data_IF_673512113712
#
_entry.id   IF_673512113712
#
_cell.length_a   1.000
_cell.length_b   1.000
_cell.length_c   1.000
_cell.angle_alpha   90.00
_cell.angle_beta   90.00
_cell.angle_gamma   90.00
#
_symmetry.space_group_name_H-M   'P 1'
#
loop_
_entity.id
_entity.type
_entity.pdbx_description
1 polymer ?
#
# COMPACT_ATOMS: atom_id res chain seq x y z
N UNK A 1 -19.79 -7.55 -23.96
CA UNK A 1 -19.72 -6.44 -22.66
C UNK A 1 -18.16 -7.09 -22.20
N UNK A 2 -17.94 -7.98 -22.09
CA UNK A 2 -16.33 -8.22 -21.86
C UNK A 2 -15.15 -7.06 -22.51
N UNK A 3 -15.37 -7.21 -23.92
CA UNK A 3 -14.29 -5.65 -24.63
C UNK A 3 -14.35 -4.76 -24.45
N UNK A 4 -15.50 -3.81 -23.79
CA UNK A 4 -16.10 -2.66 -23.22
C UNK A 4 -15.30 -2.42 -21.80
N UNK A 5 -15.55 -3.29 -21.26
CA UNK A 5 -14.95 -3.29 -20.15
C UNK A 5 -13.38 -3.42 -19.91
N UNK A 6 -12.63 -4.04 -20.44
CA UNK A 6 -11.20 -4.61 -20.62
C UNK A 6 -10.63 -3.10 -21.27
N UNK A 7 -11.57 -2.34 -21.88
CA UNK A 7 -10.54 -1.45 -22.47
C UNK A 7 -10.94 -0.03 -21.69
N UNK A 8 -12.83 0.17 -20.93
CA UNK A 8 -12.74 1.52 -20.35
C UNK A 8 -12.29 1.16 -18.68
N UNK A 9 -12.10 -0.38 -18.19
CA UNK A 9 -11.93 -0.20 -17.09
C UNK A 9 -10.82 -0.79 -16.42
N UNK A 10 -10.33 -1.82 -16.91
CA UNK A 10 -9.15 -2.51 -16.54
C UNK A 10 -7.99 -2.09 -17.57
N UNK A 11 -7.55 -1.74 -18.70
CA UNK A 11 -6.42 -1.09 -18.89
C UNK A 11 -6.02 0.36 -18.45
N UNK A 12 -6.58 1.08 -18.07
CA UNK A 12 -6.53 2.28 -17.48
C UNK A 12 -6.25 1.95 -15.77
N UNK A 13 -6.38 1.24 -15.09
CA UNK A 13 -6.41 0.43 -14.15
C UNK A 13 -4.98 0.01 -14.17
N UNK A 14 -4.61 -0.99 -14.76
CA UNK A 14 -3.17 -1.60 -15.11
C UNK A 14 -2.00 -0.48 -15.19
N UNK A 15 -2.00 0.69 -16.37
CA UNK A 15 -1.47 1.37 -16.71
C UNK A 15 -1.18 2.19 -15.26
N UNK A 16 -1.96 2.89 -14.65
CA UNK A 16 -2.39 3.34 -13.28
C UNK A 16 -1.33 2.59 -11.99
N UNK A 17 -1.90 1.42 -12.14
CA UNK A 17 -1.26 0.83 -10.59
C UNK A 17 0.13 0.52 -11.16
N UNK A 18 0.68 0.05 -12.19
CA UNK A 18 2.07 0.26 -12.61
C UNK A 18 3.02 1.24 -12.68
N UNK A 19 2.47 2.09 -12.87
CA UNK A 19 2.67 3.64 -12.85
C UNK A 19 2.94 3.63 -11.37
N UNK A 20 1.96 3.91 -10.57
CA UNK A 20 2.01 3.88 -8.91
C UNK A 20 2.99 2.82 -8.31
N UNK A 21 3.09 1.74 -8.65
CA UNK A 21 4.09 1.27 -7.72
C UNK A 21 5.56 1.36 -8.32
N UNK A 22 5.87 1.76 -9.41
CA UNK A 22 7.20 1.57 -9.95
C UNK A 22 7.69 3.09 -9.52
N UNK A 23 6.80 4.46 -8.77
CA UNK A 23 6.89 5.22 -8.35
C UNK A 23 6.93 4.96 -6.69
N UNK A 24 6.24 4.56 -5.94
CA UNK A 24 6.19 3.54 -4.53
C UNK A 24 7.74 3.31 -3.71
N UNK A 25 8.00 2.29 -5.12
CA UNK A 25 9.27 1.98 -4.72
C UNK A 25 10.66 2.59 -5.26
N UNK A 26 10.00 3.70 -6.40
CA UNK A 26 11.37 4.03 -7.23
C UNK A 26 11.83 5.41 -6.85
N UNK A 27 10.89 6.29 -6.04
CA UNK A 27 11.11 7.56 -5.43
C UNK A 27 12.63 7.17 -4.36
N UNK A 28 12.25 6.55 -3.21
CA UNK A 28 13.74 5.95 -2.58
C UNK A 28 14.53 5.61 -3.05
N UNK A 29 14.68 5.29 -4.04
CA UNK A 29 16.09 4.84 -4.74
C UNK A 29 16.27 6.01 -5.49
N UNK A 30 15.60 6.38 -5.97
CA UNK A 30 15.71 7.87 -6.53
C UNK A 30 16.42 9.48 -5.50
N UNK A 31 15.70 9.23 -4.79
CA UNK A 31 16.40 10.14 -3.68
C UNK A 31 17.94 9.83 -3.15
N UNK A 32 17.93 7.84 -2.93
CA UNK A 32 19.13 8.11 -1.88
C UNK A 32 20.05 8.09 -3.83
N UNK A 33 20.00 8.05 -4.57
CA UNK A 33 20.81 7.54 -5.80
C UNK A 33 21.22 9.22 -6.05
N UNK A 34 20.32 9.90 -5.64
CA UNK A 34 20.66 11.81 -6.53
C UNK A 34 21.52 12.45 -4.86
N UNK A 35 21.10 12.06 -3.69
CA UNK A 35 21.22 12.89 -2.76
C UNK A 35 22.31 11.66 -1.56
N UNK A 36 22.55 10.68 -1.89
CA UNK A 36 23.71 9.64 -1.48
C UNK A 36 23.15 9.59 0.22
N UNK A 37 22.03 10.41 0.55
CA UNK A 37 21.72 10.25 2.01
C UNK A 37 20.51 9.63 2.44
N UNK A 38 20.73 8.82 3.52
CA UNK A 38 19.74 7.84 4.59
C UNK A 38 18.28 8.65 4.84
N UNK A 39 18.82 9.46 5.62
CA UNK A 39 17.71 10.61 6.13
C UNK A 39 16.50 11.43 4.93
N UNK A 40 17.45 11.86 3.99
CA UNK A 40 16.91 12.90 2.59
C UNK A 40 15.78 11.24 2.32
N UNK A 41 15.95 9.91 2.21
CA UNK A 41 15.25 8.80 1.44
C UNK A 41 14.28 8.64 2.75
N UNK A 42 14.44 8.74 4.11
CA UNK A 42 13.24 8.76 4.88
C UNK A 42 12.11 9.96 5.05
N UNK A 43 12.88 11.03 4.85
CA UNK A 43 11.90 12.40 3.97
C UNK A 43 11.05 12.44 2.71
N UNK A 44 11.82 11.78 1.85
CA UNK A 44 10.84 11.48 1.03
C UNK A 44 9.77 10.34 0.78
N UNK A 45 10.21 9.73 1.73
CA UNK A 45 9.14 8.53 2.08
C UNK A 45 7.68 9.67 2.85
N UNK A 46 8.19 10.08 4.03
CA UNK A 46 7.31 10.70 4.74
C UNK A 46 6.78 11.70 3.56
N UNK A 47 7.01 12.16 2.74
CA UNK A 47 6.26 13.03 1.65
C UNK A 47 5.58 12.47 0.63
N UNK A 48 5.93 11.50 0.39
CA UNK A 48 4.87 9.92 -0.59
C UNK A 48 3.64 9.68 0.62
N UNK A 49 3.91 9.74 1.78
CA UNK A 49 2.75 8.78 2.70
C UNK A 49 2.12 10.00 3.36
N UNK A 50 2.82 10.84 4.20
CA UNK A 50 1.55 11.87 4.82
C UNK A 50 0.95 12.52 3.63
N UNK A 51 1.12 13.35 2.81
CA UNK A 51 -0.36 13.75 1.81
C UNK A 51 -0.81 12.69 1.58
N UNK A 52 -0.71 11.15 1.80
CA UNK A 52 -1.83 10.55 1.36
C UNK A 52 -3.03 10.68 2.08
N UNK A 53 -2.10 10.49 3.11
CA UNK A 53 -3.38 10.50 4.18
C UNK A 53 -3.84 11.82 4.83
N UNK A 54 -3.76 13.07 4.65
CA UNK A 54 -4.13 14.11 4.60
C UNK A 54 -4.90 14.33 3.13
N UNK A 55 -4.78 13.51 1.95
CA UNK A 55 -5.73 13.94 0.39
C UNK A 55 -6.78 12.90 0.89
N UNK A 56 -6.97 12.16 1.65
CA UNK A 56 -7.70 10.45 1.53
C UNK A 56 -9.29 11.02 1.73
N UNK A 57 -9.25 11.65 2.42
CA UNK A 57 -11.07 12.77 2.60
C UNK A 57 -11.18 13.53 1.57
N UNK A 58 -10.03 14.72 1.21
CA UNK A 58 -10.19 15.05 -0.22
C UNK A 58 -10.78 14.60 -1.34
N UNK A 59 -10.11 13.12 -1.44
CA UNK A 59 -10.05 12.55 -3.02
C UNK A 59 -11.84 11.70 -3.12
N UNK A 60 -12.26 11.04 -1.65
CA UNK A 60 -13.71 11.31 -1.28
C UNK A 60 -14.47 11.83 -2.29
N UNK A 61 -14.48 13.03 -1.62
CA UNK A 61 -15.63 14.69 -1.94
C UNK A 61 -15.09 14.85 -3.28
N UNK A 62 -14.29 14.83 -3.51
CA UNK A 62 -13.58 15.14 -5.07
C UNK A 62 -14.27 13.74 -6.19
N UNK A 63 -14.14 12.88 -5.88
CA UNK A 63 -14.84 11.64 -6.54
C UNK A 63 -16.07 11.92 -6.21
N UNK A 64 -16.91 12.03 -5.41
CA UNK A 64 -18.44 12.53 -5.07
C UNK A 64 -18.79 13.44 -6.08
N UNK A 65 -18.46 15.00 -5.76
CA UNK A 65 -18.64 16.18 -6.95
C UNK A 65 -18.36 16.25 -8.26
N UNK A 66 -17.42 15.40 -9.03
CA UNK A 66 -16.56 15.67 -9.80
C UNK A 66 -16.96 14.47 -10.86
N UNK A 67 -17.15 13.30 -9.81
CA UNK A 67 -17.07 12.02 -10.69
C UNK A 67 -15.77 11.17 -10.65
N UNK A 68 -15.97 10.03 -10.49
CA UNK A 68 -15.06 9.07 -10.63
C UNK A 68 -14.06 9.38 -11.50
N UNK A 69 -14.36 8.85 -12.93
CA UNK A 69 -13.58 9.03 -14.16
C UNK A 69 -13.40 9.95 -14.55
N UNK A 70 -14.06 11.47 -14.14
CA UNK A 70 -13.09 12.62 -14.47
C UNK A 70 -12.01 12.77 -13.47
N UNK A 71 -12.06 12.56 -11.84
CA UNK A 71 -10.84 12.68 -11.10
C UNK A 71 -9.68 11.93 -11.27
N UNK A 72 -10.44 10.39 -11.63
CA UNK A 72 -9.24 9.67 -12.49
C UNK A 72 -8.18 10.15 -13.38
N UNK A 73 -8.82 10.55 -14.36
CA UNK A 73 -8.37 11.06 -15.54
C UNK A 73 -7.22 12.45 -15.57
N UNK A 74 -7.92 13.37 -14.67
CA UNK A 74 -7.23 14.41 -14.08
C UNK A 74 -6.05 14.29 -13.13
N UNK A 75 -5.82 13.00 -12.26
CA UNK A 75 -4.91 12.95 -11.29
C UNK A 75 -4.16 11.90 -11.95
N UNK A 76 -4.32 10.94 -12.99
CA UNK A 76 -2.97 10.13 -13.61
C UNK A 76 -2.71 11.33 -15.16
N UNK A 77 -2.98 12.66 -15.54
CA UNK A 77 -2.51 13.41 -16.67
C UNK A 77 -1.88 14.50 -15.55
N UNK A 78 -2.68 14.94 -14.30
CA UNK A 78 -1.34 15.56 -13.79
C UNK A 78 0.23 14.54 -13.09
N UNK A 79 -0.12 13.73 -12.98
CA UNK A 79 0.71 12.62 -12.53
C UNK A 79 1.74 12.69 -14.16
N UNK A 80 1.43 12.26 -14.79
CA UNK A 80 2.28 12.40 -15.97
C UNK A 80 3.17 13.49 -16.61
N UNK A 81 2.14 14.96 -16.30
CA UNK A 81 2.97 15.61 -16.26
C UNK A 81 4.05 16.24 -14.97
N UNK A 82 3.83 15.66 -13.85
CA UNK A 82 4.86 16.52 -13.19
C UNK A 82 5.97 15.09 -13.27
N UNK A 83 5.87 14.11 -13.38
CA UNK A 83 6.92 13.38 -13.82
C UNK A 83 7.77 13.41 -15.10
N UNK A 84 6.49 14.09 -16.35
CA UNK A 84 7.69 14.16 -16.95
C UNK A 84 8.08 15.88 -17.10
N UNK A 85 7.48 16.32 -16.57
CA UNK A 85 8.39 17.64 -15.95
C UNK A 85 9.96 17.75 -15.22
N UNK A 86 9.94 16.41 -14.51
CA UNK A 86 10.67 16.39 -13.61
C UNK A 86 12.24 15.62 -14.17
N UNK A 87 11.43 14.99 -15.73
CA UNK A 87 12.95 14.41 -16.60
C UNK A 87 13.83 15.89 -16.88
N UNK A 88 12.90 16.64 -17.91
CA UNK A 88 14.38 17.82 -17.96
C UNK A 88 14.88 18.54 -16.95
N UNK A 89 14.00 18.60 -15.71
CA UNK A 89 14.46 19.67 -14.66
C UNK A 89 15.61 18.85 -13.65
N UNK A 90 15.17 17.16 -13.72
CA UNK A 90 16.75 16.92 -12.76
C UNK A 90 17.95 17.15 -13.68
N UNK A 91 17.78 16.88 -15.22
CA UNK A 91 19.15 16.98 -16.15
C UNK A 91 19.76 18.40 -16.39
N UNK A 92 18.92 19.46 -15.77
CA UNK A 92 19.32 21.13 -16.29
C UNK A 92 19.57 21.90 -14.45
N UNK A 93 19.71 20.57 -13.52
CA UNK A 93 19.84 21.02 -12.52
C UNK A 93 21.50 20.72 -11.44
N UNK A 94 21.72 21.45 -10.57
CA UNK A 94 22.56 20.98 -9.76
C UNK A 94 21.97 19.47 -8.52
N UNK A 95 23.08 19.17 -8.04
CA UNK A 95 22.64 18.39 -6.95
C UNK A 95 21.88 19.07 -5.53
N UNK A 96 21.79 20.20 -5.38
CA UNK A 96 20.62 20.54 -4.04
C UNK A 96 19.60 20.98 -5.28
N UNK A 97 19.19 21.73 -5.79
CA UNK A 97 18.20 21.25 -6.85
C UNK A 97 17.64 20.04 -7.22
N UNK A 98 18.15 19.07 -7.56
CA UNK A 98 17.58 18.30 -7.90
C UNK A 98 16.88 17.51 -6.73
N UNK A 99 17.70 17.57 -5.63
CA UNK A 99 17.18 16.66 -4.26
C UNK A 99 15.65 17.25 -3.82
N UNK A 100 15.70 18.93 -3.59
CA UNK A 100 14.50 19.61 -3.70
C UNK A 100 13.41 19.26 -4.58
N UNK A 101 13.80 19.10 -6.21
CA UNK A 101 12.55 18.72 -7.05
C UNK A 101 12.31 16.92 -6.77
N UNK A 102 12.65 16.35 -6.60
CA UNK A 102 12.51 14.66 -5.81
C UNK A 102 11.47 14.90 -5.06
N UNK A 103 12.05 15.62 -3.91
CA UNK A 103 11.38 15.92 -2.81
C UNK A 103 9.27 16.23 -3.21
N UNK A 104 9.96 17.45 -3.98
CA UNK A 104 8.40 17.80 -4.44
C UNK A 104 8.06 17.03 -5.11
N UNK A 105 8.23 16.01 -6.17
CA UNK A 105 8.31 14.71 -7.12
C UNK A 105 7.18 13.60 -5.68
N UNK A 106 8.11 13.29 -4.96
CA UNK A 106 7.61 12.68 -3.66
C UNK A 106 5.84 12.82 -3.25
N UNK A 107 5.45 14.29 -2.97
CA UNK A 107 4.74 14.80 -2.47
C UNK A 107 3.89 14.77 -3.25
N UNK A 108 4.17 15.17 -4.63
CA UNK A 108 3.07 15.54 -5.80
C UNK A 108 2.36 14.38 -5.95
N UNK A 109 3.81 12.95 -6.25
CA UNK A 109 2.63 11.42 -6.84
C UNK A 109 2.31 11.22 -5.40
N UNK A 110 2.50 11.03 -4.41
CA UNK A 110 1.73 10.97 -2.75
C UNK A 110 0.03 10.99 -3.38
N UNK A 111 0.13 12.97 -3.06
CA UNK A 111 -1.21 13.22 -3.37
C UNK A 111 -2.27 12.73 -4.58
N UNK A 112 -1.37 12.57 -5.92
CA UNK A 112 -1.99 12.24 -7.04
C UNK A 112 -2.41 11.32 -6.94
N UNK A 113 -1.27 9.36 -6.78
CA UNK A 113 -1.70 8.70 -6.44
C UNK A 113 -2.70 7.97 -5.69
N UNK A 114 -3.04 8.83 -4.47
CA UNK A 114 -4.43 9.15 -3.56
C UNK A 114 -5.84 9.26 -4.55
N UNK A 115 -5.46 10.30 -5.08
CA UNK A 115 -7.10 10.47 -5.88
C UNK A 115 -7.07 9.39 -6.68
N UNK A 116 -6.04 9.08 -7.79
CA UNK A 116 -6.14 8.08 -8.66
C UNK A 116 -6.58 6.63 -8.57
N UNK A 117 -6.09 6.43 -6.99
CA UNK A 117 -6.64 5.11 -6.26
C UNK A 117 -8.74 5.19 -5.62
N UNK A 118 -8.76 6.35 -5.30
CA UNK A 118 -10.18 6.43 -4.58
C UNK A 118 -10.81 6.60 -6.22
N UNK A 119 -10.60 6.93 -7.44
CA UNK A 119 -11.19 7.48 -8.24
C UNK A 119 -11.38 5.88 -9.17
N UNK A 120 -10.18 5.13 -8.52
CA UNK A 120 -10.58 3.63 -9.19
C UNK A 120 -11.46 2.78 -8.82
N UNK A 121 -11.16 2.58 -7.68
CA UNK A 121 -11.55 1.94 -6.81
C UNK A 121 -13.55 2.49 -7.12
N UNK A 122 -13.62 3.79 -7.21
CA UNK A 122 -15.00 3.91 -7.40
C UNK A 122 -15.88 3.38 -8.21
N UNK A 123 -14.74 3.62 -9.87
CA UNK A 123 -15.12 2.77 -11.24
C UNK A 123 -15.41 1.46 -11.07
N UNK A 124 -14.24 0.84 -10.12
CA UNK A 124 -14.67 -0.61 -10.10
C UNK A 124 -15.40 -1.14 -9.32
N UNK A 125 -16.10 -0.69 -8.21
CA UNK A 125 -17.24 -0.21 -7.67
C UNK A 125 -18.43 -0.61 -8.68
N UNK A 126 -18.49 0.41 -9.44
CA UNK A 126 -19.66 0.74 -10.24
C UNK A 126 -19.71 -0.36 -11.84
N UNK A 127 -18.73 -0.62 -12.18
CA UNK A 127 -18.68 -1.75 -12.62
C UNK A 127 -18.94 -3.49 -12.19
N UNK A 128 -18.72 -3.40 -11.21
CA UNK A 128 -19.00 -4.77 -10.28
C UNK A 128 -20.78 -4.53 -10.19
N UNK A 129 -21.21 -3.36 -9.86
CA UNK A 129 -22.46 -3.18 -9.81
C UNK A 129 -23.60 -3.63 -11.11
N UNK A 130 -23.04 -2.77 -11.94
CA UNK A 130 -23.54 -3.19 -13.60
C UNK A 130 -23.09 -4.84 -14.11
N UNK A 131 -22.61 -5.79 -13.26
CA UNK A 131 -22.22 -7.02 -14.07
C UNK A 131 -22.94 -7.68 -13.45
N UNK A 132 -24.18 -7.51 -12.98
CA UNK A 132 -25.26 -8.61 -12.13
C UNK A 132 -25.26 -9.52 -12.38
N UNK A 133 -24.59 -10.51 -10.83
CA UNK A 133 -24.57 -11.55 -10.54
C UNK A 133 -22.45 -11.87 -10.69
N UNK A 134 -21.98 -11.45 -11.55
CA UNK A 134 -20.36 -11.58 -11.84
C UNK A 134 -19.45 -10.49 -11.47
N UNK A 135 -20.42 -9.83 -10.36
CA UNK A 135 -19.47 -8.39 -9.61
C UNK A 135 -18.27 -9.07 -9.03
N UNK A 136 -18.11 -10.51 -8.90
CA UNK A 136 -16.57 -11.20 -8.06
C UNK A 136 -15.58 -11.71 -8.85
N UNK A 137 -16.22 -11.68 -10.27
CA UNK A 137 -15.51 -11.56 -11.91
C UNK A 137 -14.75 -10.39 -11.66
N UNK A 138 -15.23 -8.83 -11.90
CA UNK A 138 -14.90 -7.74 -11.99
C UNK A 138 -13.98 -7.62 -10.79
N UNK A 139 -14.44 -7.63 -9.61
CA UNK A 139 -13.56 -7.57 -8.36
C UNK A 139 -11.82 -8.45 -8.15
N UNK A 140 -12.09 -9.81 -8.68
CA UNK A 140 -11.06 -10.43 -9.36
C UNK A 140 -9.92 -10.26 -10.14
N UNK A 141 -10.53 -9.73 -11.09
CA UNK A 141 -9.31 -8.86 -12.21
C UNK A 141 -8.73 -7.79 -11.91
N UNK A 142 -9.44 -6.84 -10.83
CA UNK A 142 -9.11 -5.92 -10.16
C UNK A 142 -8.23 -6.00 -9.31
N UNK A 143 -8.13 -6.83 -9.09
CA UNK A 143 -7.16 -7.80 -7.76
C UNK A 143 -6.11 -7.98 -8.37
N UNK A 144 -6.20 -8.94 -9.06
CA UNK A 144 -5.21 -9.41 -10.13
C UNK A 144 -4.34 -8.48 -10.97
N UNK A 145 -5.00 -7.33 -11.13
CA UNK A 145 -4.06 -5.71 -11.61
C UNK A 145 -3.23 -5.44 -10.68
N UNK A 146 -4.29 -5.02 -9.72
CA UNK A 146 -3.15 -4.59 -8.57
C UNK A 146 -1.70 -5.57 -8.43
N UNK A 147 -2.20 -6.69 -8.17
CA UNK A 147 -1.18 -7.50 -7.63
C UNK A 147 -0.11 -8.07 -8.37
N UNK A 148 -0.65 -7.82 -9.53
CA UNK A 148 0.55 -7.76 -10.88
C UNK A 148 1.55 -6.77 -11.21
N UNK A 149 0.99 -5.28 -10.64
CA UNK A 149 1.74 -4.66 -10.29
C UNK A 149 2.60 -3.99 -9.32
N UNK A 150 2.26 -4.83 -8.34
CA UNK A 150 2.64 -4.91 -7.16
C UNK A 150 4.07 -5.72 -6.89
N UNK A 151 3.81 -6.96 -7.91
CA UNK A 151 4.97 -7.97 -8.40
C UNK A 151 6.19 -7.38 -9.24
N UNK A 152 5.27 -6.70 -10.35
CA UNK A 152 6.43 -5.95 -11.46
C UNK A 152 6.83 -4.73 -11.28
N UNK A 153 5.96 -4.28 -10.47
CA UNK A 153 6.00 -2.53 -10.71
C UNK A 153 7.76 -2.06 -10.03
N UNK A 154 8.29 -2.75 -8.66
CA UNK A 154 9.06 -2.39 -8.02
C UNK A 154 10.48 -3.16 -8.91
N UNK A 155 10.50 -4.40 -9.36
CA UNK A 155 11.12 -4.95 -10.36
C UNK A 155 11.78 -3.75 -11.76
N UNK A 156 10.69 -3.62 -12.12
CA UNK A 156 10.80 -2.34 -13.39
C UNK A 156 11.15 -1.58 -13.12
N UNK A 157 10.89 -0.65 -12.25
CA UNK A 157 11.65 0.89 -11.48
C UNK A 157 12.62 0.58 -11.20
N UNK A 158 13.16 -0.38 -10.67
CA UNK A 158 14.82 -0.80 -9.98
C UNK A 158 15.53 -1.17 -11.17
N UNK A 159 15.11 -1.90 -12.03
CA UNK A 159 15.89 -2.19 -13.56
C UNK A 159 16.15 -0.35 -14.52
N UNK A 160 14.85 -0.01 -14.55
CA UNK A 160 14.71 1.67 -15.36
C UNK A 160 16.05 2.76 -15.00
N UNK A 161 15.91 2.40 -13.28
CA UNK A 161 16.73 3.43 -12.78
C UNK A 161 18.30 2.98 -12.64
N UNK A 162 18.13 1.55 -13.16
CA UNK A 162 19.70 0.67 -13.29
C UNK A 162 20.79 1.43 -14.30
N UNK A 163 19.47 1.26 -15.79
CA UNK A 163 19.98 1.49 -17.06
C UNK A 163 19.95 2.22 -17.58
N UNK A 164 18.76 3.20 -17.47
CA UNK A 164 17.93 3.95 -18.15
C UNK A 164 17.91 5.40 -17.17
N UNK A 165 18.80 4.92 -15.92
CA UNK A 165 18.82 6.15 -15.04
C UNK A 165 17.43 6.99 -14.37
N UNK A 166 17.35 8.08 -13.38
CA UNK A 166 16.39 8.56 -12.98
C UNK A 166 15.09 9.32 -14.09
N UNK A 167 15.96 9.55 -15.75
CA UNK A 167 15.22 10.03 -16.62
C UNK A 167 14.39 9.13 -17.20
N UNK A 168 15.20 7.84 -17.45
CA UNK A 168 14.53 7.06 -18.09
C UNK A 168 13.09 6.01 -17.30
N UNK A 169 13.79 6.20 -16.26
CA UNK A 169 11.99 5.64 -15.35
C UNK A 169 11.05 6.26 -14.76
N UNK A 170 11.54 7.89 -14.70
CA UNK A 170 10.40 8.98 -14.99
C UNK A 170 9.63 9.53 -16.30
N UNK A 171 10.60 8.70 -17.29
CA UNK A 171 9.60 8.80 -19.16
C UNK A 171 8.84 7.80 -18.71
N UNK A 172 8.84 6.36 -18.28
CA UNK A 172 8.51 5.46 -18.33
C UNK A 172 6.97 5.95 -17.68
N UNK A 173 7.30 6.29 -16.34
CA UNK A 173 6.11 6.59 -15.06
C UNK A 173 4.86 7.73 -15.98
N UNK A 174 5.36 8.76 -16.75
CA UNK A 174 4.79 9.99 -17.21
C UNK A 174 4.25 9.08 -18.45
N UNK A 175 4.69 8.69 -19.13
CA UNK A 175 4.18 7.59 -20.37
C UNK A 175 2.89 6.73 -20.08
N UNK A 176 3.00 5.96 -19.06
CA UNK A 176 2.33 5.03 -18.45
C UNK A 176 1.17 5.69 -17.97
N UNK A 177 1.24 6.83 -16.79
CA UNK A 177 -0.01 8.08 -16.29
C UNK A 177 -0.34 8.64 -17.55
N UNK A 178 -0.20 8.78 -19.00
CA UNK A 178 -0.65 9.63 -19.71
C UNK A 178 -1.49 8.65 -20.57
N UNK A 179 -1.30 7.57 -20.39
CA UNK A 179 -1.51 6.74 -21.17
C UNK A 179 -3.12 6.14 -20.28
N UNK A 180 -3.48 5.83 -19.02
CA UNK A 180 -3.80 5.52 -17.99
C UNK A 180 -4.92 6.33 -18.12
N UNK A 181 -4.95 8.31 -18.03
CA UNK A 181 -5.69 9.30 -18.41
C UNK A 181 -5.85 9.14 -19.97
N UNK A 182 -5.77 9.32 -20.62
CA UNK A 182 -6.13 9.00 -22.37
C UNK A 182 -6.76 7.13 -22.37
N UNK A 183 -7.11 6.28 -21.71
CA UNK A 183 -7.92 5.23 -22.10
C UNK A 183 -8.68 5.26 -20.86
N UNK A 184 -8.97 6.55 -20.02
CA UNK A 184 -9.59 6.25 -18.56
C UNK A 184 -11.45 6.52 -19.21
N UNK A 185 -12.31 6.06 -18.94
CA UNK A 185 -13.67 5.88 -18.88
C UNK A 185 -14.10 7.53 -19.64
N UNK A 186 -14.87 7.96 -20.45
CA UNK A 186 -15.62 8.65 -20.97
C UNK A 186 -16.68 8.78 -19.42
N UNK A 187 -16.70 10.60 -18.83
CA UNK A 187 -17.59 11.11 -18.41
C UNK A 187 -19.21 10.63 -18.08
N UNK A 188 -19.18 10.38 -19.88
CA UNK A 188 -20.33 10.10 -20.35
C UNK A 188 -21.38 8.96 -20.25
N UNK A 189 -20.48 7.67 -19.62
CA UNK A 189 -21.15 6.81 -19.97
C UNK A 189 -20.89 5.99 -18.36
N UNK A 190 -20.78 6.80 -17.24
CA UNK A 190 -20.79 6.52 -15.72
C UNK A 190 -22.32 7.31 -15.72
N UNK A 191 -23.09 6.33 -14.53
CA UNK A 191 -24.12 6.83 -13.88
C UNK A 191 -23.32 7.74 -12.85
N UNK A 192 -24.06 9.45 -13.21
CA UNK A 192 -23.53 10.60 -12.33
C UNK A 192 -23.71 9.88 -10.97
N UNK A 193 -23.80 10.90 -10.30
CA UNK A 193 -23.12 10.81 -8.72
C UNK A 193 -24.51 10.19 -8.08
N UNK A 194 -24.90 9.17 -8.22
CA UNK A 194 -26.27 8.90 -7.23
C UNK A 194 -25.84 8.93 -5.93
N UNK A 195 -26.71 11.06 -5.84
CA UNK A 195 -26.91 11.14 -4.17
C UNK A 195 -27.72 10.05 -3.58
N UNK A 196 -27.04 8.89 -3.15
CA UNK A 196 -27.90 8.00 -2.33
C UNK A 196 -28.75 8.29 -1.08
N UNK A 197 -30.43 8.11 -1.41
CA UNK A 197 -30.97 8.03 -0.20
C UNK A 197 -30.64 7.41 0.28
N UNK A 198 -29.12 6.63 0.98
CA UNK A 198 -28.63 6.36 2.03
C UNK A 198 -28.07 7.25 3.33
N UNK A 199 -28.69 6.55 4.63
CA UNK A 199 -28.11 7.40 5.73
C UNK A 199 -27.07 7.93 5.41
N UNK A 200 -27.10 9.54 6.11
CA UNK A 200 -25.83 10.12 6.13
C UNK A 200 -24.83 9.39 6.42
N UNK A 201 -23.67 9.61 5.81
CA UNK A 201 -22.37 9.07 6.42
C UNK A 201 -22.41 9.06 8.05
N UNK A 202 -22.59 8.07 8.71
CA UNK A 202 -22.14 7.62 9.91
C UNK A 202 -20.78 8.14 9.92
N UNK A 203 -20.55 9.52 10.76
CA UNK A 203 -19.22 10.41 11.23
C UNK A 203 -18.16 9.22 11.77
N UNK A 204 -16.62 10.18 11.71
CA UNK A 204 -16.13 9.35 12.45
C UNK A 204 -15.81 8.62 13.93
N UNK A 205 -16.70 9.69 14.54
CA UNK A 205 -16.91 9.51 16.05
C UNK A 205 -17.88 8.09 16.26
N UNK A 206 -18.71 7.86 14.83
CA UNK A 206 -19.33 6.25 15.04
C UNK A 206 -18.28 5.10 15.06
N UNK A 207 -17.79 5.10 13.51
CA UNK A 207 -16.52 4.37 13.88
C UNK A 207 -16.17 4.24 14.62
N UNK A 208 -15.16 5.21 15.21
CA UNK A 208 -14.64 4.41 16.18
C UNK A 208 -14.61 4.41 17.84
N UNK A 209 -16.24 4.74 18.01
CA UNK A 209 -17.20 4.27 18.93
C UNK A 209 -17.27 2.38 18.56
N UNK A 210 -17.90 1.83 17.56
CA UNK A 210 -18.20 0.65 17.29
C UNK A 210 -16.68 -0.07 17.44
N UNK A 211 -15.21 0.35 16.59
CA UNK A 211 -14.44 -0.32 16.89
C UNK A 211 -13.85 -0.54 18.46
N UNK A 212 -14.29 0.85 19.55
CA UNK A 212 -13.64 0.61 20.78
C UNK A 212 -14.89 -0.51 21.20
N UNK A 213 -16.26 -0.73 20.29
CA UNK A 213 -17.23 -1.83 21.07
C UNK A 213 -16.84 -3.06 20.88
N UNK A 214 -15.80 -3.13 19.92
CA UNK A 214 -15.00 -4.85 19.22
C UNK A 214 -13.76 -5.04 19.82
N UNK A 215 -13.36 -5.58 21.01
CA UNK A 215 -12.10 -5.35 21.22
C UNK A 215 -11.28 -6.12 20.42
N UNK A 216 -11.58 -7.57 20.02
CA UNK A 216 -10.84 -8.60 19.22
C UNK A 216 -10.36 -7.81 17.45
N UNK A 217 -11.48 -6.90 17.09
CA UNK A 217 -10.88 -6.17 15.89
C UNK A 217 -9.94 -4.87 16.43
N UNK A 218 -10.35 -4.28 17.45
CA UNK A 218 -9.30 -3.26 18.01
C UNK A 218 -8.12 -3.54 17.90
N UNK A 219 -7.78 -4.91 18.99
CA UNK A 219 -6.05 -5.23 19.07
C UNK A 219 -5.39 -5.72 18.13
N UNK A 220 -6.40 -6.43 16.69
CA UNK A 220 -5.78 -6.93 16.12
C UNK A 220 -5.47 -5.58 14.76
N UNK A 221 -6.22 -4.17 15.00
CA UNK A 221 -5.86 -3.09 14.17
C UNK A 221 -4.83 -2.90 14.72
N UNK A 222 -4.71 -2.76 15.74
CA UNK A 222 -3.40 -2.61 16.79
C UNK A 222 -2.45 -2.75 16.51
N UNK A 223 -1.81 -4.23 16.74
CA UNK A 223 -0.91 -5.34 16.08
C UNK A 223 -0.48 -5.00 14.83
N UNK A 224 -1.40 -4.98 14.09
CA UNK A 224 -1.12 -4.34 12.37
C UNK A 224 -0.90 -2.69 12.17
N UNK A 225 -1.14 -2.20 13.05
CA UNK A 225 -0.37 -0.98 12.77
C UNK A 225 0.69 -0.89 13.56
N UNK A 226 1.18 -1.90 13.98
CA UNK A 226 2.46 -1.94 14.86
C UNK A 226 3.44 -2.62 13.27
N UNK A 227 2.97 -3.56 12.42
CA UNK A 227 3.18 -4.32 11.82
C UNK A 227 3.54 -3.56 10.63
N UNK A 228 2.26 -2.59 10.22
CA UNK A 228 2.45 -1.41 9.45
C UNK A 228 3.61 -0.40 9.48
N UNK A 229 4.40 0.23 10.78
CA UNK A 229 5.29 0.80 11.03
C UNK A 229 6.67 0.22 11.08
N UNK A 230 6.95 -1.50 11.20
CA UNK A 230 8.14 -2.16 10.74
C UNK A 230 8.11 -2.35 9.31
N UNK A 231 7.42 -2.75 8.50
CA UNK A 231 6.93 -2.41 7.59
C UNK A 231 7.52 -1.15 6.18
N UNK A 232 6.86 -0.32 6.54
CA UNK A 232 7.13 1.58 5.99
C UNK A 232 8.54 1.43 6.37
N UNK A 233 9.19 0.99 7.57
CA UNK A 233 10.32 1.55 8.05
C UNK A 233 11.11 0.50 7.03
N UNK A 234 10.77 -1.01 7.12
CA UNK A 234 11.51 -1.54 6.23
C UNK A 234 11.70 -1.04 4.60
N UNK A 235 10.82 -0.40 3.65
CA UNK A 235 10.58 -0.10 2.61
C UNK A 235 11.26 0.90 2.29
N UNK A 236 11.06 2.08 3.87
CA UNK A 236 12.41 3.32 3.27
C UNK A 236 13.59 2.89 3.81
N UNK A 237 14.39 1.71 4.54
CA UNK A 237 15.37 1.41 4.59
C UNK A 237 16.57 0.28 3.70
N UNK A 238 15.65 -0.74 3.00
CA UNK A 238 15.33 -1.58 1.95
C UNK A 238 16.78 -0.86 1.19
N UNK A 239 16.23 0.51 0.57
CA UNK A 239 17.03 1.17 -0.65
C UNK A 239 18.74 1.27 0.21
N UNK A 240 18.61 1.50 0.93
CA UNK A 240 20.23 1.50 2.04
C UNK A 240 20.86 0.36 2.20
N UNK A 241 19.93 -0.47 3.05
CA UNK A 241 20.39 -1.81 2.96
C UNK A 241 20.97 -2.65 1.85
N UNK A 242 20.17 -2.50 1.27
CA UNK A 242 20.72 -3.44 -0.26
C UNK A 242 21.53 -2.56 -0.95
N UNK A 243 21.57 -1.29 -0.86
CA UNK A 243 22.67 -0.86 -1.86
C UNK A 243 23.88 -0.25 -1.36
N UNK A 244 23.79 0.58 -0.15
CA UNK A 244 24.97 0.57 0.27
C UNK A 244 25.55 -0.25 1.48
N UNK A 245 24.81 -0.75 2.06
CA UNK A 245 25.74 -1.86 3.30
C UNK A 245 26.08 -3.42 2.11
N UNK A 246 24.65 -4.02 1.59
CA UNK A 246 25.21 -4.89 1.05
C UNK A 246 25.77 -4.71 -0.50
N UNK A 247 25.92 -3.98 -1.13
CA UNK A 247 26.81 -3.47 -2.26
C UNK A 247 26.05 -4.12 -3.81
N UNK A 248 24.78 -3.27 -3.56
CA UNK A 248 23.89 -4.55 -4.54
C UNK A 248 23.52 -2.97 -5.37
N UNK A 249 22.85 -3.75 -6.50
CA UNK A 249 22.36 -2.49 -7.50
C UNK A 249 20.97 -2.09 -6.97
N UNK A 250 20.26 -1.27 -7.93
CA UNK A 250 19.15 -0.56 -7.25
C UNK A 250 17.95 -2.00 -7.73
N UNK A 251 18.58 -2.56 -8.69
CA UNK A 251 17.46 -3.57 -9.48
C UNK A 251 17.39 -4.55 -8.36
N UNK A 252 18.22 -4.69 -7.74
CA UNK A 252 18.46 -5.63 -6.72
C UNK A 252 17.42 -5.32 -5.44
N UNK A 253 17.31 -3.91 -5.24
CA UNK A 253 15.67 -3.72 -4.71
C UNK A 253 14.75 -3.59 -4.92
N UNK A 254 14.62 -3.76 -6.28
CA UNK A 254 13.30 -4.00 -6.80
C UNK A 254 12.62 -5.47 -6.87
N UNK A 255 13.89 -6.38 -7.32
CA UNK A 255 13.65 -8.13 -7.25
C UNK A 255 13.39 -8.32 -5.43
N UNK A 256 14.00 -7.83 -4.70
CA UNK A 256 13.49 -7.72 -3.08
C UNK A 256 12.23 -7.66 -3.41
N UNK A 257 11.38 -6.92 -4.00
CA UNK A 257 9.96 -6.28 -3.45
C UNK A 257 9.20 -7.07 -4.30
N UNK A 258 9.59 -7.82 -5.54
CA UNK A 258 8.84 -7.78 -6.87
C UNK A 258 8.77 -9.57 -5.90
N UNK A 259 10.05 -10.02 -5.34
CA UNK A 259 9.89 -11.69 -4.45
C UNK A 259 8.84 -12.04 -3.37
N UNK A 260 9.19 -10.61 -2.76
CA UNK A 260 7.85 -10.15 -1.53
C UNK A 260 6.30 -10.38 -1.78
N UNK A 261 6.04 -9.41 -2.93
CA UNK A 261 4.63 -9.50 -3.41
C UNK A 261 4.71 -11.01 -4.03
N UNK A 262 5.30 -11.86 -4.77
CA UNK A 262 5.08 -13.49 -5.22
C UNK A 262 4.73 -13.97 -4.03
N UNK A 263 5.92 -13.84 -2.95
CA UNK A 263 4.99 -14.66 -1.94
C UNK A 263 3.99 -13.91 -1.07
N UNK A 264 3.56 -13.17 -0.89
CA UNK A 264 2.27 -12.83 -0.36
C UNK A 264 0.99 -13.23 -1.23
N UNK A 265 1.07 -13.20 -2.79
CA UNK A 265 0.24 -13.67 -3.66
C UNK A 265 0.14 -15.20 -3.48
N UNK A 266 0.83 -16.19 -3.18
CA UNK A 266 0.95 -17.65 -2.53
C UNK A 266 0.73 -17.74 -1.27
N UNK A 267 0.75 -16.66 -0.34
CA UNK A 267 0.47 -16.90 1.15
C UNK A 267 -0.94 -16.19 1.18
N UNK A 268 -1.49 -15.90 0.36
CA UNK A 268 -2.98 -15.29 0.20
C UNK A 268 -3.82 -16.51 -0.29
N UNK A 269 -3.30 -17.07 -1.37
CA UNK A 269 -3.86 -18.36 -2.21
C UNK A 269 -3.80 -19.39 -0.96
N UNK A 270 -2.73 -19.67 -0.24
CA UNK A 270 -2.64 -20.83 0.98
C UNK A 270 -3.75 -20.75 1.93
N UNK A 271 -3.75 -19.49 2.38
CA UNK A 271 -4.42 -18.68 3.68
C UNK A 271 -5.62 -19.30 3.66
N UNK A 272 -6.89 -19.08 2.54
CA UNK A 272 -8.34 -19.55 2.42
C UNK A 272 -8.28 -21.36 2.90
N UNK A 273 -7.39 -21.90 2.55
CA UNK A 273 -7.17 -23.90 3.15
C UNK A 273 -6.76 -23.74 4.23
N UNK A 274 -5.74 -23.02 4.70
CA UNK A 274 -5.47 -22.84 6.03
C UNK A 274 -6.52 -22.49 7.16
N UNK A 275 -7.39 -21.07 6.88
CA UNK A 275 -8.69 -20.76 7.44
C UNK A 275 -9.59 -22.38 7.81
N UNK A 276 -9.50 -22.56 6.69
CA UNK A 276 -11.11 -23.82 6.81
C UNK A 276 -9.99 -24.88 7.71
N UNK A 277 -9.11 -25.32 7.98
CA UNK A 277 -8.13 -26.43 8.52
C UNK A 277 -7.76 -26.04 9.79
N UNK A 278 -7.65 -25.07 10.08
CA UNK A 278 -7.50 -24.68 11.41
C UNK A 278 -8.10 -23.26 12.27
N UNK A 279 -8.84 -22.92 11.11
CA UNK A 279 -9.37 -21.76 11.79
C UNK A 279 -8.72 -20.19 11.86
N UNK A 280 -9.71 -19.24 11.53
CA UNK A 280 -9.11 -18.06 11.44
C UNK A 280 -7.96 -17.25 12.67
N UNK A 281 -8.64 -18.16 14.12
CA UNK A 281 -7.34 -18.05 15.07
C UNK A 281 -6.07 -18.01 15.18
N UNK A 282 -6.03 -19.63 14.43
CA UNK A 282 -4.60 -20.87 14.23
C UNK A 282 -4.20 -19.96 13.07
N UNK A 283 -4.70 -19.80 11.79
CA UNK A 283 -3.88 -19.10 10.93
C UNK A 283 -3.96 -17.57 11.00
N UNK A 284 -4.32 -16.91 12.04
CA UNK A 284 -3.50 -15.44 12.79
C UNK A 284 -2.39 -15.96 13.54
N UNK A 285 -2.63 -16.74 14.38
CA UNK A 285 -1.26 -16.59 14.96
C UNK A 285 0.05 -16.96 14.54
N UNK A 286 -0.50 -18.36 13.57
CA UNK A 286 1.02 -18.55 12.61
C UNK A 286 1.63 -17.55 12.06
N UNK A 287 0.17 -16.70 11.01
CA UNK A 287 0.89 -15.39 10.52
C UNK A 287 1.57 -14.78 11.43
N UNK A 288 1.38 -14.13 12.64
CA UNK A 288 1.76 -13.26 13.11
C UNK A 288 3.44 -13.62 13.73
N UNK A 289 3.73 -15.24 14.08
CA UNK A 289 4.63 -15.99 13.69
C UNK A 289 5.95 -15.38 12.63
N UNK A 290 5.16 -16.11 11.28
CA UNK A 290 5.99 -15.61 10.23
C UNK A 290 6.09 -14.24 9.76
N UNK A 291 5.50 -13.75 10.16
CA UNK A 291 5.83 -12.36 10.29
C UNK A 291 6.96 -11.78 11.40
N UNK A 292 6.58 -12.00 12.43
CA UNK A 292 7.71 -11.67 13.59
C UNK A 292 9.11 -11.95 13.41
N UNK A 293 9.32 -13.44 13.29
CA UNK A 293 10.03 -13.92 13.25
C UNK A 293 11.03 -13.13 12.20
N UNK A 294 10.38 -13.44 10.83
CA UNK A 294 11.80 -12.87 9.83
C UNK A 294 11.71 -11.52 9.70
N UNK A 295 10.94 -10.52 10.33
CA UNK A 295 11.39 -9.36 10.74
C UNK A 295 12.50 -8.95 11.26
N UNK A 296 12.75 -9.87 12.85
CA UNK A 296 13.68 -9.93 13.30
C UNK A 296 15.31 -10.28 12.88
N UNK A 297 15.20 -11.56 12.01
CA UNK A 297 15.92 -12.02 11.20
C UNK A 297 16.60 -11.08 10.36
N UNK A 298 15.89 -10.02 9.55
CA UNK A 298 16.51 -9.47 8.32
C UNK A 298 17.19 -8.60 9.26
N UNK A 299 17.09 -7.88 10.25
CA UNK A 299 18.31 -6.89 11.12
C UNK A 299 19.66 -7.21 11.28
N UNK A 300 19.37 -9.27 11.40
CA UNK A 300 20.88 -9.64 11.41
C UNK A 300 21.42 -9.83 9.87
N UNK A 301 20.93 -9.90 9.42
CA UNK A 301 21.16 -10.48 7.84
C UNK A 301 22.34 -9.75 6.96
N UNK A 302 23.51 -10.63 6.89
CA UNK A 302 24.74 -9.90 6.27
C UNK A 302 24.39 -10.21 4.70
N UNK A 303 23.93 -10.93 4.11
CA UNK A 303 24.02 -11.12 2.49
C UNK A 303 22.88 -11.26 2.24
N UNK A 304 22.52 -10.78 0.66
CA UNK A 304 21.70 -10.53 -0.10
C UNK A 304 20.26 -11.28 0.34
N UNK A 305 20.61 -12.88 -0.23
CA UNK A 305 19.96 -13.81 -0.59
C UNK A 305 19.20 -14.25 0.63
N UNK A 306 19.94 -14.01 1.92
CA UNK A 306 19.33 -14.02 2.99
C UNK A 306 18.08 -13.17 3.28
N UNK A 307 18.65 -11.56 3.31
CA UNK A 307 17.50 -10.24 3.25
C UNK A 307 16.53 -10.99 2.61
N UNK A 308 16.68 -11.07 1.16
CA UNK A 308 15.39 -11.29 -0.01
C UNK A 308 14.79 -12.42 0.72
N UNK A 309 15.22 -13.54 0.91
CA UNK A 309 14.15 -14.66 0.97
C UNK A 309 13.76 -13.91 2.85
N UNK A 310 14.13 -13.58 3.84
CA UNK A 310 13.42 -13.01 4.96
C UNK A 310 12.54 -12.09 4.96
N UNK A 311 12.58 -11.03 3.76
CA UNK A 311 11.76 -9.96 3.10
C UNK A 311 10.76 -10.88 2.36
N UNK A 312 10.64 -11.52 2.04
CA UNK A 312 9.77 -12.13 1.14
C UNK A 312 8.46 -13.24 2.04
N UNK A 313 9.18 -13.92 3.45
CA UNK A 313 8.25 -14.68 3.96
C UNK A 313 7.72 -13.93 5.13
N UNK A 314 8.14 -12.41 5.30
CA UNK A 314 7.88 -11.66 6.03
C UNK A 314 6.49 -11.45 5.77
N UNK A 315 6.49 -10.59 4.01
CA UNK A 315 5.60 -10.31 3.40
C UNK A 315 4.78 -11.07 3.04
N UNK A 316 4.69 -12.90 3.14
CA UNK A 316 3.88 -13.83 3.19
C UNK A 316 2.69 -13.65 4.46
N UNK A 317 4.02 -13.33 5.90
CA UNK A 317 3.22 -13.15 6.91
C UNK A 317 2.23 -12.41 6.89
N UNK A 318 2.26 -11.17 6.69
CA UNK A 318 1.78 -9.95 6.72
C UNK A 318 0.74 -9.61 5.79
N UNK A 319 0.68 -10.56 4.99
CA UNK A 319 -0.74 -11.16 3.91
C UNK A 319 -1.65 -11.74 4.53
N UNK A 320 -1.31 -12.78 5.04
CA UNK A 320 -2.11 -13.59 5.59
C UNK A 320 -2.71 -12.81 6.97
N UNK A 321 -2.32 -12.02 7.49
CA UNK A 321 -2.72 -10.89 8.76
C UNK A 321 -3.73 -10.18 8.30
N UNK A 322 -3.55 -9.77 7.11
CA UNK A 322 -4.33 -8.58 6.04
C UNK A 322 -5.81 -9.47 5.91
N UNK A 323 -5.48 -10.58 5.04
CA UNK A 323 -6.69 -11.79 5.18
C UNK A 323 -7.50 -12.11 6.53
N UNK A 324 -6.74 -12.27 7.87
CA UNK A 324 -7.33 -12.56 8.85
C UNK A 324 -8.11 -11.38 9.63
N UNK A 325 -7.47 -9.96 9.39
CA UNK A 325 -8.25 -8.71 9.15
C UNK A 325 -9.06 -8.61 8.50
N UNK A 326 -9.58 -8.77 7.33
CA UNK A 326 -10.43 -8.37 6.61
C UNK A 326 -11.96 -9.14 6.66
N UNK A 327 -11.50 -10.95 7.03
CA UNK A 327 -12.48 -12.04 7.38
C UNK A 327 -13.18 -11.70 8.95
N UNK A 328 -12.31 -11.11 10.00
CA UNK A 328 -12.25 -10.23 10.92
C UNK A 328 -13.39 -9.31 10.68
N UNK A 329 -12.92 -8.14 10.30
CA UNK A 329 -13.83 -7.67 10.09
C UNK A 329 -15.42 -7.34 9.43
N UNK A 330 -15.23 -8.18 8.59
CA UNK A 330 -17.24 -8.25 7.63
C UNK A 330 -17.69 -9.49 8.71
N UNK A 331 -17.41 -9.89 9.51
CA UNK A 331 -18.01 -10.95 10.45
C UNK A 331 -18.41 -10.02 11.71
N UNK A 332 -17.60 -9.27 12.55
CA UNK A 332 -17.81 -8.27 13.29
C UNK A 332 -17.93 -6.75 13.50
N UNK A 333 -18.51 -6.66 12.13
CA UNK A 333 -18.64 -4.94 11.79
C UNK A 333 -20.11 -4.83 11.16
N UNK A 334 -21.38 -4.67 11.93
CA UNK A 334 -22.40 -4.52 11.46
C UNK A 334 -22.26 -3.58 10.41
N UNK A 335 -23.58 -3.66 9.84
CA UNK A 335 -23.81 -3.56 8.08
C UNK A 335 -23.92 -1.77 8.30
N UNK A 336 -24.96 -1.58 9.03
CA UNK A 336 -25.53 0.01 9.17
C UNK A 336 -23.65 0.91 9.22
N UNK A 337 -22.98 0.78 10.17
CA UNK A 337 -21.88 0.81 10.71
C UNK A 337 -20.35 0.69 9.61
N UNK A 338 -20.34 -0.05 8.71
CA UNK A 338 -19.36 -0.81 8.32
C UNK A 338 -18.33 -0.05 7.57
N UNK A 339 -19.36 1.22 6.63
CA UNK A 339 -18.16 1.80 6.22
C UNK A 339 -17.54 2.93 7.14
N UNK A 340 -18.12 3.74 8.24
CA UNK A 340 -17.73 4.42 9.03
C UNK A 340 -16.21 3.62 9.93
N UNK A 341 -16.57 2.46 10.34
CA UNK A 341 -15.64 1.89 10.72
C UNK A 341 -14.18 1.49 10.40
N UNK A 342 -14.82 0.59 8.86
CA UNK A 342 -13.62 0.47 7.71
C UNK A 342 -12.53 1.88 7.87
N UNK A 343 -13.06 3.18 7.59
CA UNK A 343 -12.45 4.04 7.25
C UNK A 343 -11.42 4.38 8.22
N UNK A 344 -11.86 4.07 9.82
CA UNK A 344 -11.34 4.26 10.72
C UNK A 344 -10.53 3.49 11.16
N UNK A 345 -10.19 2.18 10.67
CA UNK A 345 -9.60 0.84 10.76
C UNK A 345 -8.49 1.49 10.02
N UNK A 346 -8.77 1.61 8.53
CA UNK A 346 -8.05 1.98 7.34
C UNK A 346 -6.88 3.14 7.79
N UNK A 347 -7.27 4.38 8.05
CA UNK A 347 -6.89 5.65 8.77
C UNK A 347 -5.94 5.03 9.94
N UNK A 348 -5.87 3.98 11.01
CA UNK A 348 -5.35 3.85 12.21
C UNK A 348 -4.13 3.19 10.93
N UNK A 349 -4.44 2.45 10.17
CA UNK A 349 -3.16 1.18 9.73
C UNK A 349 -2.67 2.04 8.82
N UNK A 350 -2.78 2.93 8.08
CA UNK A 350 -1.90 4.00 7.24
C UNK A 350 -1.07 5.27 8.27
N UNK A 351 -1.43 5.55 8.92
CA UNK A 351 -0.51 6.30 10.30
C UNK A 351 0.90 5.89 10.29
N UNK A 352 1.01 4.56 10.82
CA UNK A 352 2.18 4.04 10.65
C UNK A 352 3.45 4.80 9.74
N UNK A 353 2.74 4.93 8.33
CA UNK A 353 3.81 4.91 7.24
C UNK A 353 5.11 6.09 7.45
N UNK A 354 4.08 7.27 7.45
CA UNK A 354 4.72 8.47 7.82
C UNK A 354 5.65 8.63 9.03
N UNK A 355 5.25 7.81 9.87
CA UNK A 355 6.15 7.74 11.27
C UNK A 355 6.98 7.10 11.18
N UNK A 356 7.26 5.75 9.95
CA UNK A 356 8.36 5.35 9.48
C UNK A 356 9.06 6.04 8.69
N UNK A 357 8.69 6.79 8.09
CA UNK A 357 9.81 7.78 7.02
C UNK A 357 10.32 8.77 8.03
N UNK A 358 9.48 9.59 9.24
CA UNK A 358 10.47 10.05 10.28
C UNK A 358 11.21 9.64 10.65
N UNK A 359 11.08 8.43 11.18
CA UNK A 359 11.67 7.28 12.02
C UNK A 359 13.31 7.61 11.09
N UNK A 360 12.95 6.87 10.09
CA UNK A 360 14.07 6.54 8.83
C UNK A 360 14.89 7.83 8.85
N UNK A 361 14.46 9.01 9.08
CA UNK A 361 14.72 10.64 8.56
C UNK A 361 15.61 10.80 9.69
N UNK A 362 15.38 10.33 11.14
CA UNK A 362 16.62 11.01 12.36
C UNK A 362 17.29 10.06 12.73
N UNK A 363 17.31 8.79 12.12
CA UNK A 363 18.12 7.61 12.72
C UNK A 363 19.38 7.64 11.83
N UNK A 364 20.49 7.71 12.72
CA UNK A 364 21.80 7.54 12.22
C UNK A 364 22.16 5.97 11.54
N UNK A 365 22.73 5.72 10.28
CA UNK A 365 22.54 4.86 9.14
C UNK A 365 22.97 3.80 9.84
N UNK A 366 24.22 4.00 10.97
CA UNK A 366 24.46 3.00 11.72
C UNK A 366 23.71 2.12 13.00
N UNK A 367 22.56 3.07 12.88
CA UNK A 367 21.77 2.18 14.01
C UNK A 367 20.32 1.67 13.08
N UNK A 368 20.37 1.65 11.88
CA UNK A 368 18.96 0.98 11.01
C UNK A 368 18.90 0.00 11.46
N UNK A 369 19.74 -1.29 11.66
CA UNK A 369 19.74 -2.44 11.50
C UNK A 369 18.76 -2.56 13.53
N UNK A 370 19.37 -1.57 14.24
CA UNK A 370 18.80 -1.86 15.54
C UNK A 370 17.51 -1.13 16.17
N UNK A 371 17.03 -0.34 15.13
CA UNK A 371 15.56 0.39 14.84
C UNK A 371 15.12 -1.04 14.67
N UNK A 372 15.21 -1.74 13.30
CA UNK A 372 14.53 -2.87 12.63
C UNK A 372 14.00 -3.85 13.86
N UNK A 373 14.90 -4.29 14.70
CA UNK A 373 14.91 -4.93 15.99
C UNK A 373 14.17 -4.54 16.88
N UNK A 374 14.12 -3.35 17.17
CA UNK A 374 13.12 -2.43 17.92
C UNK A 374 11.77 -2.46 17.27
N UNK A 375 11.69 -2.24 16.06
CA UNK A 375 10.24 -2.68 16.11
C UNK A 375 10.08 -3.57 15.71
N UNK A 376 10.73 -4.95 15.18
CA UNK A 376 10.18 -6.36 15.05
C UNK A 376 10.05 -6.59 16.69
N UNK A 377 10.32 -6.20 17.54
CA UNK A 377 10.13 -6.43 19.53
C UNK A 377 8.95 -5.95 19.17
N UNK A 378 8.64 -4.66 19.24
CA UNK A 378 6.83 -3.95 19.12
C UNK A 378 6.50 -4.62 18.53
N UNK A 379 6.46 -5.11 17.17
CA UNK A 379 5.05 -5.42 16.70
C UNK A 379 5.34 -7.14 16.93
N UNK A 380 5.83 -7.52 17.09
CA UNK A 380 5.63 -9.21 17.71
C UNK A 380 4.95 -9.02 19.59
N UNK A 381 5.54 -7.89 19.98
CA UNK A 381 4.55 -8.08 21.36
C UNK A 381 3.07 -7.40 21.45
N UNK A 382 2.67 -6.25 20.05
CA UNK A 382 1.35 -5.98 19.69
C UNK A 382 0.56 -7.40 19.00
N UNK A 383 1.50 -8.16 18.19
CA UNK A 383 0.93 -9.03 17.36
C UNK A 383 0.16 -10.36 18.40
N UNK A 384 1.07 -10.15 19.41
CA UNK A 384 1.32 -11.50 20.73
C UNK A 384 -0.17 -10.71 21.48
N UNK A 385 -0.38 -9.62 21.66
CA UNK A 385 -1.19 -8.97 22.54
C UNK A 385 -2.76 -8.81 21.77
N UNK A 386 -2.47 -8.76 20.39
CA UNK A 386 -3.92 -9.27 19.54
C UNK A 386 -4.46 -10.43 19.62
N UNK A 387 -3.51 -11.61 19.45
CA UNK A 387 -4.31 -12.72 19.39
C UNK A 387 -4.44 -13.26 21.10
N UNK A 388 -3.38 -12.74 22.12
CA UNK A 388 -4.42 -13.43 23.20
C UNK A 388 -5.34 -12.50 23.87
N UNK A 389 -5.39 -11.53 24.32
CA UNK A 389 -6.44 -10.49 24.24
C UNK A 389 -7.50 -10.84 23.54
N UNK A 390 -7.42 -10.68 22.28
CA UNK A 390 -8.78 -10.80 21.42
C UNK A 390 -9.48 -11.93 21.55
N UNK A 391 -9.21 -13.14 22.18
CA UNK A 391 -9.71 -14.81 22.18
C UNK A 391 -10.67 -14.70 23.49
N UNK A 392 -10.08 -13.75 24.31
CA UNK A 392 -11.04 -13.81 25.94
C UNK A 392 -12.23 -13.12 26.00
N UNK A 393 -12.76 -12.45 24.76
CA UNK A 393 -13.73 -10.87 24.93
C UNK A 393 -14.76 -12.17 23.78
N UNK A 394 -14.30 -13.12 23.87
CA UNK A 394 -15.86 -14.18 23.27
C UNK A 394 -16.87 -14.44 24.10
N UNK A 395 -18.03 -13.71 23.79
CA UNK A 395 -18.80 -14.07 25.21
C UNK A 395 -19.36 -15.81 25.22
N UNK A 396 -19.13 -15.96 26.12
CA UNK A 396 -19.82 -17.38 26.68
C UNK A 396 -21.26 -17.22 26.08
N UNK A 397 -21.33 -17.86 25.13
CA UNK A 397 -22.89 -18.06 24.04
C UNK A 397 -23.75 -19.28 25.37
N UNK A 398 -23.96 -19.44 26.70
CA UNK A 398 -24.54 -20.36 27.36
C UNK A 398 -25.54 -21.17 26.42
N UNK A 399 -25.18 -22.14 26.57
CA UNK A 399 -25.42 -23.72 26.32
C UNK A 399 -26.86 -23.46 27.03
N UNK A 400 -27.85 -22.31 25.96
CA UNK A 400 -29.32 -22.90 26.71
C UNK A 400 -29.67 -24.59 25.56
N UNK A 401 -30.21 -25.40 26.88
CA UNK A 401 -31.16 -26.62 26.59
C UNK A 401 -32.41 -26.61 26.14
#
# INVERSE_FOLDING_TARGET
VTHSRARGVYLPRLADAAASSMTTYGIPLLVLGTTNSSSLTGVAFVLAWAPRLCTFALAGTAVDRFGPARVFRLAAAARALVAGLAVPALAMTGAEVAASLVMLLAACAGCLTQFSFIAAESIGGAASREADGAAHRVQSVLLSIDQAAALAGPAAGGLLLQWAGSSGMLAVVSGLSLLSAAIAPSARHMPGPTAGNGPAPQGWRTGWSTLRALPPLAWLVGGLALSNLTLGFLEAATPVIVVKELGRSSASVGVVWSCAAAASLLAVAVCRVAIDRWGLSGVGRWAALVTAVPCFLIAHADSYPAYLVLAAVFMAGDSMLAVVLRTLRSHLIPAEVFGSTLSVTVLILLLPYPLAGILMAVVDPAAIRTVITACAVVQAIGLLCAFTRGTRSRPRHGKRR
#
